data_IF_003830948257
#
_entry.id   IF_003830948257
#
_cell.length_a   1.000
_cell.length_b   1.000
_cell.length_c   1.000
_cell.angle_alpha   90.00
_cell.angle_beta   90.00
_cell.angle_gamma   90.00
#
_symmetry.space_group_name_H-M   'P 1'
#
loop_
_entity.id
_entity.type
_entity.pdbx_description
1 polymer ?
#
# COMPACT_ATOMS: atom_id res chain seq x y z
N UNK A 1 6.84 -93.20 2.49
CA UNK A 1 8.33 -92.30 2.34
C UNK A 1 8.40 -90.69 2.40
N UNK A 2 8.62 -90.45 3.73
CA UNK A 2 9.60 -89.38 3.94
C UNK A 2 9.50 -88.17 2.66
N UNK A 3 8.88 -87.03 3.72
CA UNK A 3 8.85 -85.94 3.71
C UNK A 3 9.85 -84.56 3.12
N UNK A 4 9.39 -83.34 3.20
CA UNK A 4 9.87 -82.48 3.20
C UNK A 4 11.19 -81.42 1.76
N UNK A 5 10.47 -80.42 1.49
CA UNK A 5 11.04 -79.48 1.46
C UNK A 5 10.31 -77.90 1.35
N UNK A 6 10.61 -76.89 2.25
CA UNK A 6 10.35 -75.48 1.97
C UNK A 6 10.68 -74.63 0.38
N UNK A 7 10.19 -74.00 0.11
CA UNK A 7 10.46 -72.90 -0.66
C UNK A 7 9.50 -71.41 -0.48
N UNK A 8 10.10 -70.28 0.40
CA UNK A 8 9.41 -69.10 0.67
C UNK A 8 9.95 -68.21 -0.65
N UNK A 9 8.61 -67.39 -1.12
CA UNK A 9 8.67 -66.55 -0.67
C UNK A 9 7.69 -65.76 -2.18
N UNK A 10 7.31 -64.29 -1.48
CA UNK A 10 6.73 -63.03 -2.82
C UNK A 10 5.31 -63.16 -3.00
N UNK A 11 4.68 -62.29 -3.02
CA UNK A 11 4.90 -60.79 -3.18
C UNK A 11 3.48 -59.99 -2.27
N UNK A 12 3.62 -58.96 -1.25
CA UNK A 12 2.54 -58.12 -0.75
C UNK A 12 1.21 -58.43 -1.24
N UNK A 13 0.41 -58.43 0.34
CA UNK A 13 -1.05 -58.25 0.50
C UNK A 13 -1.18 -56.70 0.59
N UNK A 14 -1.69 -56.38 -0.38
CA UNK A 14 -2.75 -55.30 -0.44
C UNK A 14 -3.77 -55.39 0.17
N UNK A 15 -3.82 -54.53 1.52
CA UNK A 15 -5.08 -54.40 2.25
C UNK A 15 -5.00 -53.53 3.97
N UNK A 16 -4.15 -52.58 3.69
CA UNK A 16 -4.24 -51.55 4.60
C UNK A 16 -4.43 -50.18 4.50
N UNK A 17 -5.77 -50.30 4.12
CA UNK A 17 -6.74 -48.92 4.64
C UNK A 17 -6.51 -48.76 5.23
N UNK A 18 -6.92 -47.22 5.88
CA UNK A 18 -7.31 -47.02 7.37
C UNK A 18 -8.70 -47.10 7.86
N UNK A 19 -8.56 -48.66 8.32
CA UNK A 19 -9.53 -48.92 8.86
C UNK A 19 -9.59 -49.02 10.23
N UNK A 20 -10.30 -47.43 10.72
CA UNK A 20 -10.22 -47.31 11.61
C UNK A 20 -10.05 -45.45 11.48
N UNK A 21 -10.07 -44.65 10.97
CA UNK A 21 -11.02 -43.48 11.62
C UNK A 21 -11.92 -43.51 12.36
N UNK A 22 -11.69 -43.37 14.01
CA UNK A 22 -12.90 -43.45 14.77
C UNK A 22 -13.77 -42.96 14.57
N UNK A 23 -14.83 -42.74 14.41
CA UNK A 23 -16.44 -41.93 14.31
C UNK A 23 -15.89 -40.72 14.90
N UNK A 24 -16.35 -39.39 14.14
CA UNK A 24 -16.08 -38.24 14.56
C UNK A 24 -16.78 -38.03 16.40
N UNK A 25 -15.89 -37.58 16.90
CA UNK A 25 -16.18 -37.43 18.43
C UNK A 25 -17.01 -36.07 18.44
N UNK A 26 -17.58 -35.73 19.14
CA UNK A 26 -18.31 -34.44 19.02
C UNK A 26 -17.31 -33.93 19.83
N UNK A 27 -17.22 -32.27 19.28
CA UNK A 27 -16.47 -31.19 20.02
C UNK A 27 -17.14 -30.67 21.37
N UNK A 28 -18.39 -31.53 21.58
CA UNK A 28 -19.63 -30.98 22.05
C UNK A 28 -20.03 -29.67 21.19
N UNK A 29 -20.99 -28.64 22.14
CA UNK A 29 -21.51 -28.02 21.78
C UNK A 29 -20.75 -26.54 21.49
N UNK A 30 -20.91 -26.22 20.09
CA UNK A 30 -20.11 -25.20 19.13
C UNK A 30 -20.92 -23.79 19.76
N UNK A 31 -20.47 -23.07 20.98
CA UNK A 31 -21.46 -21.82 21.10
C UNK A 31 -22.26 -20.88 19.60
N UNK A 32 -23.56 -20.39 19.98
CA UNK A 32 -24.10 -20.23 18.85
C UNK A 32 -23.82 -18.71 18.49
N UNK A 33 -23.24 -18.72 16.81
CA UNK A 33 -22.30 -17.38 16.62
C UNK A 33 -23.65 -16.24 17.00
N UNK A 34 -23.29 -15.38 17.91
CA UNK A 34 -24.02 -13.86 18.14
C UNK A 34 -23.98 -12.97 16.94
N UNK A 35 -25.20 -12.66 16.26
CA UNK A 35 -24.55 -11.38 15.52
C UNK A 35 -24.40 -10.21 16.20
N UNK A 36 -23.71 -9.27 15.46
CA UNK A 36 -23.66 -7.97 16.20
C UNK A 36 -25.15 -7.56 16.83
N UNK A 37 -25.32 -6.69 17.74
CA UNK A 37 -26.30 -5.99 18.28
C UNK A 37 -25.95 -4.36 17.65
N UNK A 38 -26.78 -4.00 17.55
CA UNK A 38 -26.91 -2.76 16.88
C UNK A 38 -27.73 -1.51 17.70
N UNK A 39 -26.22 -1.07 17.80
CA UNK A 39 -26.70 -0.08 19.39
C UNK A 39 -27.05 1.21 18.44
N UNK A 40 -28.50 1.82 19.46
CA UNK A 40 -29.29 3.36 19.06
C UNK A 40 -30.07 2.94 17.27
N UNK A 41 -30.79 1.74 17.13
CA UNK A 41 -30.92 1.22 15.95
C UNK A 41 -32.14 2.72 15.35
N UNK A 42 -32.61 3.46 16.24
CA UNK A 42 -33.37 4.38 16.11
C UNK A 42 -32.45 6.14 15.23
N UNK A 43 -30.91 5.92 15.42
CA UNK A 43 -30.13 6.96 14.91
C UNK A 43 -30.23 6.60 13.57
N UNK A 44 -30.24 8.05 12.86
CA UNK A 44 -30.84 8.16 11.58
C UNK A 44 -29.10 8.28 11.07
N UNK A 45 -28.91 6.82 10.08
CA UNK A 45 -27.41 7.15 9.87
C UNK A 45 -26.70 8.31 9.18
N UNK A 46 -25.49 9.00 9.26
CA UNK A 46 -25.22 10.10 8.85
C UNK A 46 -25.47 10.19 6.88
N UNK A 47 -25.70 11.60 6.83
CA UNK A 47 -25.81 11.14 5.17
C UNK A 47 -24.64 10.61 5.00
N UNK A 48 -24.16 10.42 3.49
CA UNK A 48 -23.10 9.70 2.68
C UNK A 48 -22.76 11.69 2.52
N UNK A 49 -21.22 12.07 3.19
CA UNK A 49 -21.29 13.17 2.48
C UNK A 49 -21.37 13.17 0.86
N UNK A 50 -21.60 14.13 0.45
CA UNK A 50 -21.42 14.71 -0.91
C UNK A 50 -20.03 14.47 -1.42
N UNK A 51 -19.91 13.94 -2.78
CA UNK A 51 -18.43 13.64 -3.20
C UNK A 51 -17.94 14.66 -2.80
N UNK A 52 -16.71 14.42 -2.05
CA UNK A 52 -15.74 15.59 -1.42
C UNK A 52 -15.19 17.29 -2.34
N UNK A 53 -15.98 18.20 -2.15
CA UNK A 53 -15.92 19.54 -2.84
C UNK A 53 -14.45 19.41 -2.13
N UNK A 54 -13.70 19.28 -1.51
CA UNK A 54 -11.86 18.57 -1.74
C UNK A 54 -11.80 17.84 -0.37
N UNK A 55 -10.86 17.33 -0.51
CA UNK A 55 -10.27 16.39 0.05
C UNK A 55 -9.44 15.35 -1.05
N UNK A 56 -8.32 14.97 -1.62
CA UNK A 56 -7.68 14.74 -2.16
C UNK A 56 -8.82 13.77 -3.62
N UNK A 57 -9.19 14.50 -3.88
CA UNK A 57 -10.15 14.15 -5.39
C UNK A 57 -8.96 14.33 -6.46
N UNK A 58 -8.79 13.14 -7.74
CA UNK A 58 -7.87 13.25 -8.87
C UNK A 58 -8.01 14.94 -9.47
N UNK A 59 -6.58 15.31 -9.74
CA UNK A 59 -6.47 16.41 -9.75
C UNK A 59 -5.53 16.35 -11.30
N UNK A 60 -5.55 17.08 -12.35
CA UNK A 60 -4.58 17.59 -13.63
C UNK A 60 -3.56 17.95 -12.92
N UNK A 61 -2.64 17.67 -13.36
CA UNK A 61 -1.46 18.35 -12.64
C UNK A 61 -1.05 19.46 -13.98
N UNK A 62 -0.92 21.05 -13.30
CA UNK A 62 -1.10 21.68 -14.53
C UNK A 62 0.43 21.94 -14.83
N UNK A 63 0.84 22.73 -16.30
CA UNK A 63 1.71 22.88 -16.86
C UNK A 63 2.69 21.47 -17.42
N UNK A 64 2.01 20.25 -16.66
CA UNK A 64 2.53 19.11 -17.37
C UNK A 64 2.32 19.01 -19.20
N UNK A 65 3.39 18.82 -19.41
CA UNK A 65 3.05 18.46 -21.17
C UNK A 65 2.48 16.76 -21.08
N UNK A 66 1.53 17.52 -22.36
CA UNK A 66 0.74 15.43 -22.34
C UNK A 66 1.71 14.59 -22.67
N UNK A 67 1.42 13.54 -22.57
CA UNK A 67 2.45 11.88 -22.89
C UNK A 67 1.48 11.14 -23.65
N UNK A 68 1.44 11.38 -25.49
CA UNK A 68 0.52 10.87 -26.15
C UNK A 68 0.88 9.48 -26.10
N UNK A 69 1.99 8.93 -25.33
CA UNK A 69 2.33 7.58 -25.60
C UNK A 69 1.54 6.34 -24.67
N UNK A 70 0.66 7.17 -23.94
CA UNK A 70 -0.02 6.75 -23.03
C UNK A 70 0.88 5.65 -21.76
N UNK A 71 1.94 5.99 -21.67
CA UNK A 71 2.80 5.45 -20.57
C UNK A 71 3.25 5.99 -20.06
N UNK A 72 3.10 6.15 -18.40
CA UNK A 72 3.50 7.17 -17.89
C UNK A 72 4.99 7.02 -17.39
N UNK A 73 5.30 6.15 -17.60
CA UNK A 73 6.85 6.13 -17.97
C UNK A 73 7.72 6.88 -18.96
N UNK A 74 6.93 7.77 -19.53
CA UNK A 74 7.76 8.73 -20.47
C UNK A 74 7.21 10.59 -19.79
N UNK A 75 6.57 10.02 -18.62
CA UNK A 75 6.06 11.48 -18.16
C UNK A 75 7.46 11.94 -17.41
N UNK A 76 8.12 13.09 -17.93
CA UNK A 76 9.26 13.99 -17.26
C UNK A 76 8.84 13.99 -15.81
N UNK A 77 9.78 13.33 -14.79
CA UNK A 77 9.40 13.22 -13.42
C UNK A 77 9.62 14.32 -12.74
N UNK A 78 10.96 14.84 -12.91
CA UNK A 78 11.30 15.90 -12.41
C UNK A 78 10.05 17.71 -12.64
N UNK A 79 9.71 17.45 -14.02
CA UNK A 79 8.69 18.36 -14.40
C UNK A 79 7.50 18.18 -14.04
N UNK A 80 7.22 16.88 -13.24
CA UNK A 80 5.88 16.84 -12.99
C UNK A 80 5.74 16.89 -11.59
N UNK A 81 7.42 16.58 -10.85
CA UNK A 81 7.04 17.04 -9.23
C UNK A 81 7.15 18.66 -8.97
N UNK A 82 8.55 19.28 -10.28
CA UNK A 82 7.63 20.58 -9.82
C UNK A 82 6.69 21.09 -10.16
N UNK A 83 6.48 20.96 -11.25
CA UNK A 83 4.29 21.38 -11.29
C UNK A 83 3.75 21.24 -10.47
N UNK A 84 3.80 19.62 -10.16
CA UNK A 84 3.16 19.72 -8.78
C UNK A 84 3.64 20.25 -7.14
N UNK A 85 4.10 20.68 -7.15
CA UNK A 85 4.87 21.63 -5.90
C UNK A 85 4.50 22.69 -6.61
N UNK A 86 4.61 23.67 -7.40
CA UNK A 86 3.95 25.31 -7.85
C UNK A 86 2.52 24.71 -7.90
N UNK A 87 1.54 24.03 -8.20
CA UNK A 87 0.84 24.08 -8.15
C UNK A 87 -0.05 24.20 -6.53
N UNK A 88 0.74 23.79 -5.58
CA UNK A 88 0.73 24.16 -4.22
C UNK A 88 -0.82 23.64 -3.79
N UNK A 89 -1.44 24.28 -2.71
CA UNK A 89 -2.39 24.33 -2.41
C UNK A 89 -4.28 24.30 -3.60
N UNK A 90 -3.64 24.98 -4.70
CA UNK A 90 -4.62 25.26 -5.60
C UNK A 90 -5.26 23.90 -6.27
N UNK A 91 -4.71 22.50 -6.09
CA UNK A 91 -5.08 20.88 -6.60
C UNK A 91 -5.78 20.65 -5.14
N UNK A 92 -5.58 21.13 -4.52
CA UNK A 92 -6.20 20.32 -2.64
C UNK A 92 -5.81 19.58 -2.14
N UNK A 93 -5.38 19.58 -0.78
CA UNK A 93 -4.51 18.60 -0.43
C UNK A 93 -3.00 18.61 -0.18
N UNK A 94 -2.28 17.17 0.12
CA UNK A 94 -0.91 17.27 0.29
C UNK A 94 0.02 18.41 1.29
N UNK A 95 0.97 17.80 1.75
CA UNK A 95 1.76 18.31 2.54
C UNK A 95 2.75 19.72 1.38
N UNK A 96 2.53 20.57 1.98
CA UNK A 96 3.55 21.94 1.45
C UNK A 96 4.72 21.73 1.98
N UNK A 97 5.47 22.15 0.71
CA UNK A 97 7.22 22.43 1.73
C UNK A 97 7.20 24.09 1.49
N UNK A 98 8.37 24.34 2.55
CA UNK A 98 9.40 25.19 2.84
C UNK A 98 10.05 25.47 1.57
N UNK A 99 10.83 26.80 1.15
CA UNK A 99 10.97 27.48 0.56
C UNK A 99 12.88 26.61 0.20
N UNK A 100 13.06 26.04 1.54
CA UNK A 100 14.29 25.60 1.35
C UNK A 100 13.97 24.31 0.55
N UNK A 101 13.34 23.31 0.85
CA UNK A 101 12.85 22.02 0.16
C UNK A 101 13.04 22.63 -1.35
N UNK A 102 11.81 23.40 -1.36
CA UNK A 102 11.57 23.76 -2.71
C UNK A 102 12.57 24.16 -3.53
N UNK A 103 13.59 24.78 -2.84
CA UNK A 103 15.32 25.07 -3.45
C UNK A 103 15.80 23.41 -3.96
N UNK A 104 16.04 22.62 -3.48
CA UNK A 104 16.34 21.47 -3.30
C UNK A 104 15.68 20.87 -4.32
N UNK A 105 14.66 20.70 -4.76
CA UNK A 105 13.79 20.14 -6.13
C UNK A 105 13.90 20.98 -7.08
N UNK A 106 14.13 22.17 -6.90
CA UNK A 106 14.87 23.04 -8.63
C UNK A 106 15.92 22.87 -9.12
N UNK A 107 16.64 22.06 -8.42
CA UNK A 107 17.92 22.30 -8.20
C UNK A 107 18.56 20.51 -8.42
N UNK A 108 17.71 19.69 -8.34
CA UNK A 108 17.50 17.86 -8.85
C UNK A 108 18.29 17.67 -9.65
N UNK A 109 18.31 18.55 -10.87
CA UNK A 109 18.87 18.04 -12.35
C UNK A 109 20.57 18.66 -12.35
N UNK A 110 20.98 19.19 -11.83
CA UNK A 110 22.32 19.96 -11.67
C UNK A 110 23.22 19.15 -10.45
N UNK A 111 21.86 19.23 -9.40
CA UNK A 111 22.49 18.35 -7.78
C UNK A 111 21.93 17.50 -7.39
N UNK A 112 21.99 16.09 -8.51
CA UNK A 112 21.57 14.72 -8.36
C UNK A 112 21.11 13.95 -6.79
N UNK A 113 22.56 14.42 -5.93
CA UNK A 113 23.31 13.90 -4.96
C UNK A 113 22.19 14.40 -3.53
N UNK A 114 21.50 15.99 -3.48
CA UNK A 114 21.05 16.83 -2.74
C UNK A 114 19.73 16.93 -2.92
N UNK A 115 18.89 16.00 -4.17
CA UNK A 115 17.69 15.97 -4.74
C UNK A 115 16.91 15.00 -3.13
N UNK A 116 15.39 15.76 -2.79
CA UNK A 116 15.16 15.07 -1.98
C UNK A 116 14.11 14.00 -2.98
N UNK A 117 13.90 14.37 -3.70
CA UNK A 117 12.82 13.27 -4.79
C UNK A 117 13.70 11.62 -5.10
N UNK A 118 12.73 10.85 -4.45
CA UNK A 118 13.32 9.76 -4.50
C UNK A 118 13.04 8.76 -6.12
N UNK A 119 13.79 7.81 -6.14
CA UNK A 119 13.65 7.06 -7.55
C UNK A 119 12.26 6.96 -7.41
N UNK A 120 11.85 7.11 -8.51
CA UNK A 120 10.49 6.80 -8.87
C UNK A 120 9.92 5.50 -9.02
N UNK A 121 8.99 5.08 -8.54
CA UNK A 121 8.38 3.40 -8.63
C UNK A 121 7.09 3.75 -9.21
N UNK A 122 6.94 2.39 -10.47
CA UNK A 122 6.31 2.40 -11.20
C UNK A 122 5.12 1.24 -10.75
N UNK A 123 3.89 1.10 -10.54
CA UNK A 123 3.22 -0.44 -10.27
C UNK A 123 1.39 0.22 -10.83
N UNK A 124 0.86 -0.92 -11.23
CA UNK A 124 -0.61 -0.85 -11.72
C UNK A 124 -1.27 -1.21 -10.44
N UNK A 125 -1.70 -0.15 -9.64
CA UNK A 125 -2.22 0.06 -8.87
C UNK A 125 -4.05 0.14 -8.48
N UNK A 126 -4.24 0.33 -9.59
CA UNK A 126 -5.60 0.77 -10.82
C UNK A 126 -6.37 -0.40 -10.61
N UNK A 127 -5.52 -1.49 -10.89
CA UNK A 127 -5.87 -3.07 -12.06
C UNK A 127 -6.54 -2.72 -13.36
N UNK A 128 -6.04 -1.88 -13.92
CA UNK A 128 -5.90 -1.60 -15.32
C UNK A 128 -5.08 -2.33 -16.67
N UNK A 129 -4.07 -2.32 -15.72
CA UNK A 129 -2.82 -3.14 -16.75
C UNK A 129 -1.73 -1.84 -16.92
N UNK A 130 -2.25 -0.63 -16.47
CA UNK A 130 -1.05 0.53 -16.70
C UNK A 130 -0.42 0.55 -15.46
N UNK A 131 0.46 1.26 -15.30
CA UNK A 131 1.21 1.20 -13.81
C UNK A 131 1.05 3.14 -14.06
N UNK A 132 0.71 3.44 -12.63
CA UNK A 132 0.51 3.98 -11.92
C UNK A 132 2.24 4.91 -11.58
N UNK A 133 2.52 6.15 -11.17
CA UNK A 133 3.67 6.60 -11.31
C UNK A 133 3.14 7.13 -9.09
N UNK A 134 4.55 6.54 -8.75
CA UNK A 134 4.87 6.99 -6.97
C UNK A 134 6.16 8.24 -7.10
N UNK A 135 5.87 9.10 -6.18
CA UNK A 135 6.96 9.36 -6.42
C UNK A 135 7.24 9.91 -4.31
N UNK A 136 8.13 9.70 -4.02
CA UNK A 136 8.75 10.05 -2.18
C UNK A 136 9.00 11.39 -2.59
N UNK A 137 9.28 12.25 -1.34
CA UNK A 137 9.75 13.55 -1.68
C UNK A 137 10.25 13.65 -0.15
N UNK A 138 11.34 13.16 0.21
CA UNK A 138 12.29 14.22 1.98
C UNK A 138 11.55 15.15 1.85
N UNK A 139 11.31 15.42 3.03
CA UNK A 139 11.34 16.59 3.99
C UNK A 139 12.33 16.60 5.12
N UNK A 140 12.36 17.70 6.37
CA UNK A 140 12.93 17.62 7.19
C UNK A 140 12.10 17.28 7.97
N UNK A 141 12.61 16.32 9.21
CA UNK A 141 12.21 15.81 9.97
C UNK A 141 11.72 14.56 10.42
N UNK A 142 12.32 13.95 8.87
CA UNK A 142 11.53 12.55 8.62
C UNK A 142 10.78 12.34 7.55
N UNK A 143 9.51 13.36 7.57
CA UNK A 143 8.71 13.53 6.95
C UNK A 143 8.73 12.90 5.22
N UNK A 144 8.00 12.85 4.84
CA UNK A 144 7.72 11.83 3.26
C UNK A 144 6.51 12.55 2.73
N UNK A 145 6.83 13.05 1.51
CA UNK A 145 5.59 13.79 0.78
C UNK A 145 5.70 12.24 -0.20
N UNK A 146 4.21 11.65 0.05
CA UNK A 146 4.22 10.55 -0.81
C UNK A 146 2.79 10.92 -1.92
N UNK A 147 2.90 11.13 -3.47
CA UNK A 147 2.20 11.19 -4.37
C UNK A 147 2.38 10.09 -5.24
N UNK A 148 0.55 9.82 -5.40
CA UNK A 148 0.77 8.90 -6.63
C UNK A 148 -0.15 9.55 -8.35
N UNK A 149 0.30 9.08 -9.45
CA UNK A 149 -0.20 9.90 -10.47
C UNK A 149 -0.25 8.55 -11.42
N UNK A 150 -1.52 8.84 -12.15
CA UNK A 150 -2.36 8.33 -13.02
C UNK A 150 -2.22 8.82 -14.08
N UNK A 151 -2.21 8.17 -15.92
CA UNK A 151 -2.31 9.08 -17.08
C UNK A 151 -3.56 8.87 -17.19
N UNK A 152 -4.30 9.64 -17.20
CA UNK A 152 -5.63 9.58 -18.20
C UNK A 152 -5.63 10.99 -19.08
N UNK A 153 -6.28 9.59 -20.65
CA UNK A 153 -6.05 10.38 -21.74
C UNK A 153 -4.79 11.35 -21.80
N UNK A 154 -3.63 10.60 -21.55
CA UNK A 154 -2.56 11.41 -21.85
C UNK A 154 -2.18 13.22 -20.69
N UNK A 155 -2.93 12.84 -19.82
CA UNK A 155 -2.87 13.75 -18.79
C UNK A 155 -2.09 12.90 -17.58
N UNK A 156 -1.61 13.56 -17.36
CA UNK A 156 -0.88 13.24 -15.72
C UNK A 156 -1.85 14.26 -14.50
N UNK A 157 -2.21 12.91 -14.26
CA UNK A 157 -3.26 12.78 -12.83
C UNK A 157 -2.70 12.68 -11.54
N UNK A 158 -2.60 13.27 -10.58
CA UNK A 158 -2.76 12.92 -9.20
C UNK A 158 -3.91 12.60 -8.81
N UNK A 159 -3.99 10.99 -8.37
CA UNK A 159 -4.92 10.15 -7.51
C UNK A 159 -5.10 10.22 -6.50
N UNK A 160 -3.42 10.37 -5.74
CA UNK A 160 -2.96 10.41 -4.19
C UNK A 160 -2.09 11.67 -3.72
N UNK A 161 -2.14 11.88 -2.28
CA UNK A 161 -1.31 12.95 -1.82
C UNK A 161 -1.19 12.56 -0.38
N UNK A 162 -0.08 12.58 0.19
CA UNK A 162 0.14 12.19 1.65
C UNK A 162 0.97 12.59 2.38
N UNK A 163 1.33 13.37 3.27
CA UNK A 163 2.75 13.40 4.23
C UNK A 163 2.42 12.07 5.23
N UNK A 164 3.43 11.64 5.70
CA UNK A 164 3.73 10.39 6.26
C UNK A 164 5.19 10.56 6.89
N UNK A 165 5.36 10.27 8.23
CA UNK A 165 6.41 10.02 8.78
C UNK A 165 6.97 8.34 8.85
N UNK A 166 7.03 7.72 7.73
CA UNK A 166 7.52 6.38 7.52
C UNK A 166 8.38 5.45 8.04
N UNK A 167 7.94 4.35 8.73
CA UNK A 167 8.86 3.77 8.71
C UNK A 167 9.49 2.93 7.67
N UNK A 168 8.28 1.93 7.19
CA UNK A 168 8.55 1.65 5.53
C UNK A 168 7.10 2.09 4.76
N UNK A 169 7.53 1.68 3.14
CA UNK A 169 6.16 2.16 2.09
C UNK A 169 6.62 1.10 1.69
N UNK A 170 5.13 0.19 1.53
CA UNK A 170 4.78 -0.91 0.76
C UNK A 170 3.73 -0.98 -0.25
N UNK A 171 3.72 -1.93 -0.79
CA UNK A 171 2.93 -2.03 -2.05
C UNK A 171 2.16 -3.67 -2.21
N UNK A 172 0.99 -4.04 -1.62
CA UNK A 172 0.60 -5.07 -1.89
C UNK A 172 -0.58 -5.31 -2.39
N UNK A 173 -1.30 -6.28 -3.53
CA UNK A 173 -2.19 -6.42 -4.57
C UNK A 173 -3.14 -5.13 -4.76
N UNK A 174 -1.98 -4.06 -5.07
CA UNK A 174 -2.34 -2.72 -5.82
C UNK A 174 -2.55 -1.76 -4.41
N UNK A 175 -2.70 -2.48 -3.62
CA UNK A 175 -2.86 -1.19 -2.56
C UNK A 175 -1.13 -0.65 -1.79
N UNK A 176 -1.29 0.17 -1.29
CA UNK A 176 -0.28 1.38 -1.43
C UNK A 176 -0.35 1.29 0.42
N UNK A 177 0.81 0.60 1.26
CA UNK A 177 0.50 1.00 2.47
C UNK A 177 1.23 1.34 3.15
N UNK A 178 1.39 2.12 4.75
CA UNK A 178 2.32 3.04 5.20
C UNK A 178 2.54 2.50 6.47
N UNK A 179 3.43 2.27 6.95
CA UNK A 179 3.88 1.64 8.40
C UNK A 179 4.77 2.99 9.33
N UNK A 180 4.30 3.73 9.92
CA UNK A 180 4.48 4.75 10.85
C UNK A 180 4.49 4.45 12.46
N UNK A 181 5.40 5.19 12.76
CA UNK A 181 5.89 5.11 14.30
C UNK A 181 4.73 5.27 15.34
N UNK A 182 4.32 4.58 16.33
CA UNK A 182 3.16 5.43 17.23
C UNK A 182 4.06 6.06 18.56
N UNK A 183 3.58 6.83 19.07
CA UNK A 183 3.79 7.12 20.79
C UNK A 183 3.38 5.57 21.87
N UNK A 184 3.20 4.79 21.09
CA UNK A 184 3.44 3.56 21.92
C UNK A 184 4.42 2.90 21.50
N UNK A 185 5.10 2.28 22.52
CA UNK A 185 6.58 1.80 22.61
C UNK A 185 5.87 0.44 21.79
N UNK A 186 6.84 -0.61 20.48
CA UNK A 186 6.19 -1.54 19.97
C UNK A 186 4.84 -1.61 19.44
N UNK A 187 4.33 -0.37 19.02
CA UNK A 187 3.25 -0.28 18.17
C UNK A 187 3.35 0.32 16.68
N UNK A 188 3.22 -0.27 16.04
CA UNK A 188 3.28 1.14 14.61
C UNK A 188 1.47 0.98 13.81
N UNK A 189 1.53 1.91 13.32
CA UNK A 189 0.05 2.51 12.31
C UNK A 189 0.61 1.49 11.40
N UNK A 190 -0.51 1.29 11.05
CA UNK A 190 -0.52 0.76 9.13
C UNK A 190 -1.86 1.30 8.40
N UNK A 191 -1.41 1.93 7.73
CA UNK A 191 -2.35 2.81 6.56
C UNK A 191 -2.40 2.43 5.41
N UNK A 192 -3.51 1.88 5.20
CA UNK A 192 -4.09 1.38 3.45
C UNK A 192 -4.42 2.34 2.64
N UNK A 193 -3.87 2.84 1.60
CA UNK A 193 -4.66 3.25 0.36
C UNK A 193 -5.05 2.55 -0.67
N UNK A 194 -6.19 2.43 -1.03
CA UNK A 194 -6.69 1.21 -2.10
C UNK A 194 -7.29 2.45 -3.48
N UNK A 195 -7.50 1.84 -4.69
CA UNK A 195 -8.35 2.25 -5.38
C UNK A 195 -9.30 2.22 -5.19
N UNK A 196 -10.11 3.55 -5.13
CA UNK A 196 -11.63 3.42 -5.31
C UNK A 196 -11.91 3.95 -6.31
N UNK A 197 -12.89 3.20 -7.78
CA UNK A 197 -13.16 3.80 -9.10
C UNK A 197 -14.29 4.65 -9.06
N UNK A 198 -15.02 5.04 -7.93
CA UNK A 198 -16.58 6.04 -8.02
C UNK A 198 -15.83 7.31 -8.04
N UNK A 199 -14.40 7.45 -6.92
CA UNK A 199 -13.60 8.86 -6.76
C UNK A 199 -12.33 9.09 -7.50
N UNK A 200 -12.30 7.88 -8.53
CA UNK A 200 -10.92 7.38 -9.13
C UNK A 200 -10.17 8.32 -7.96
N UNK A 201 -9.88 7.86 -7.14
CA UNK A 201 -8.77 8.11 -6.21
C UNK A 201 -7.74 6.63 -5.27
N UNK A 202 -6.93 6.97 -4.71
CA UNK A 202 -6.01 6.09 -3.86
C UNK A 202 -6.76 6.61 -2.66
N UNK A 203 -7.72 5.81 -1.84
CA UNK A 203 -8.75 6.81 -1.55
C UNK A 203 -8.14 5.52 0.40
N UNK A 204 -7.75 6.00 1.52
CA UNK A 204 -7.44 5.72 2.61
C UNK A 204 -8.66 4.21 2.91
N UNK A 205 -8.38 3.26 2.88
CA UNK A 205 -9.29 1.98 3.08
C UNK A 205 -9.23 1.53 5.05
N UNK A 206 -7.98 1.77 5.29
CA UNK A 206 -8.04 1.32 6.57
C UNK A 206 -6.83 1.74 7.41
N UNK A 207 -6.69 2.04 9.09
CA UNK A 207 -6.07 2.44 9.32
C UNK A 207 -5.59 1.02 10.82
N UNK A 208 -4.92 0.82 11.06
CA UNK A 208 -4.67 0.23 12.17
C UNK A 208 -3.25 -0.05 13.11
N UNK A 209 -3.39 -0.45 14.02
CA UNK A 209 -2.59 -0.61 15.12
C UNK A 209 -1.70 -2.18 14.98
N UNK A 210 -0.77 -2.12 14.82
CA UNK A 210 0.07 -3.53 14.12
C UNK A 210 0.85 -3.23 15.36
N UNK A 211 1.36 -4.76 16.50
CA UNK A 211 2.47 -4.86 16.73
C UNK A 211 3.67 -4.00 15.86
N UNK A 212 4.89 -3.48 16.14
CA UNK A 212 5.79 -3.22 15.29
C UNK A 212 6.83 -4.31 15.42
N UNK A 213 7.77 -4.60 13.62
CA UNK A 213 8.23 -5.62 13.80
C UNK A 213 9.75 -5.17 14.89
N UNK A 214 10.30 -5.75 15.57
CA UNK A 214 11.14 -5.82 16.67
C UNK A 214 12.67 -5.06 15.24
N UNK A 215 13.09 -3.99 15.65
CA UNK A 215 13.75 -3.35 14.38
C UNK A 215 14.93 -4.14 14.44
N UNK A 216 15.66 -4.47 13.16
CA UNK A 216 16.95 -5.36 13.61
C UNK A 216 18.17 -4.52 13.60
N UNK A 217 18.92 -4.95 14.76
CA UNK A 217 19.69 -3.80 15.07
C UNK A 217 20.54 -3.51 14.07
N UNK A 218 20.75 -2.45 13.93
CA UNK A 218 21.54 -1.89 12.50
C UNK A 218 23.47 -2.09 13.55
N UNK A 219 24.25 -2.41 12.49
CA UNK A 219 25.24 -3.14 13.40
C UNK A 219 25.97 -1.74 13.91
N UNK A 220 26.71 -2.04 14.79
CA UNK A 220 27.46 -0.82 15.06
C UNK A 220 28.60 -0.94 14.70
N UNK A 221 28.90 0.17 13.59
CA UNK A 221 30.55 0.51 13.13
C UNK A 221 31.40 0.69 14.39
N UNK A 222 31.68 -0.53 14.80
CA UNK A 222 33.26 0.02 15.99
C UNK A 222 33.75 1.21 14.82
N UNK A 223 34.42 2.15 15.61
CA UNK A 223 35.98 2.86 14.95
C UNK A 223 37.23 1.83 14.48
#
# INVERSE_FOLDING_TARGET
MTSLALAVAGMVALLGGCAGSGEPLSAGRTSAASAPVRLWPDRKPAPQPEPGTGENLPAAVPGVPRVPSGDIRKAPLLTVVKAQVAAGSALGGGPQFDSATTRKIDACADEPARCPVRKPQYQDLTGDGKAELIVGIEAPDASLALWVFKLHHGVVTRIMDAGATPLSVEIANGDLILREPTGTPGYATRTVYAWDARTRTMALRAMEFDQADPATPTPKRTP
#
